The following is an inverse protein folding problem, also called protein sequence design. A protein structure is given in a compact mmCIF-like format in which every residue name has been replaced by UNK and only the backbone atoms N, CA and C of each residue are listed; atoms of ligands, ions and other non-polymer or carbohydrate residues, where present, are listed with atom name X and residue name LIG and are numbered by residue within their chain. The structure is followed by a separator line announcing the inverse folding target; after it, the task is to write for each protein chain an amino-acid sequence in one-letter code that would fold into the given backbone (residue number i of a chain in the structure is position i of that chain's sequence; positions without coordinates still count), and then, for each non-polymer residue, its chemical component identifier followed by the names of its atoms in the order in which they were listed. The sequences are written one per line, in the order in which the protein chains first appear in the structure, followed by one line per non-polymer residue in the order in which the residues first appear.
data_IF_142061960836
#
_entry.id   IF_142061960836
#
_cell.length_a   1.000
_cell.length_b   1.000
_cell.length_c   1.000
_cell.angle_alpha   90.00
_cell.angle_beta   90.00
_cell.angle_gamma   90.00
#
_symmetry.space_group_name_H-M   'P 1'
#
loop_
_entity.id
_entity.type
_entity.pdbx_description
1 polymer ?
#
# COMPACT_ATOMS: atom_id res chain seq x y z
N UNK A 1 17.10 12.16 10.42
CA UNK A 1 15.94 12.80 10.52
C UNK A 1 15.06 13.30 9.65
N UNK A 2 14.98 12.15 8.44
CA UNK A 2 14.21 12.27 7.15
C UNK A 2 13.13 11.51 7.51
N UNK A 3 13.35 10.41 8.12
CA UNK A 3 11.71 9.48 8.37
C UNK A 3 10.60 9.55 9.01
N UNK A 4 10.70 10.95 9.83
CA UNK A 4 9.88 11.30 10.52
C UNK A 4 9.07 12.74 9.68
N UNK A 5 10.21 13.08 8.98
CA UNK A 5 9.06 13.64 8.39
C UNK A 5 9.00 13.32 6.58
N UNK A 6 8.77 12.58 6.62
CA UNK A 6 8.43 11.52 5.43
C UNK A 6 6.37 11.57 5.36
N UNK A 7 6.01 12.62 4.55
CA UNK A 7 4.75 11.91 4.24
C UNK A 7 3.68 10.81 4.03
N UNK A 8 4.63 9.76 3.47
CA UNK A 8 4.08 8.74 2.68
C UNK A 8 4.85 7.79 3.92
N UNK A 9 4.22 6.43 3.76
CA UNK A 9 4.31 5.41 4.61
C UNK A 9 5.75 4.64 3.72
N UNK A 10 5.64 4.55 2.08
CA UNK A 10 6.72 4.41 1.19
C UNK A 10 8.36 4.62 1.70
N UNK A 11 7.95 5.98 1.94
CA UNK A 11 9.24 6.81 1.86
C UNK A 11 9.70 6.74 3.18
N UNK A 12 9.25 6.65 4.52
CA UNK A 12 9.25 6.47 5.52
C UNK A 12 10.05 4.85 5.57
N UNK A 13 9.62 3.67 4.48
CA UNK A 13 10.32 2.17 4.85
C UNK A 13 11.37 2.66 3.81
N UNK A 14 11.63 3.24 2.58
CA UNK A 14 13.03 3.48 2.22
C UNK A 14 13.86 4.46 3.34
N UNK A 15 13.75 5.19 4.19
CA UNK A 15 14.90 5.64 5.06
C UNK A 15 15.03 4.76 6.30
N UNK A 16 14.09 3.72 6.20
CA UNK A 16 14.25 2.91 7.69
C UNK A 16 15.39 1.58 6.95
N UNK A 17 16.40 1.87 7.83
CA UNK A 17 17.31 0.90 8.03
C UNK A 17 18.30 0.79 6.31
N UNK A 18 18.36 1.60 5.97
CA UNK A 18 18.82 1.43 4.67
C UNK A 18 20.19 0.83 4.22
N UNK A 19 21.21 0.38 4.78
CA UNK A 19 22.06 -0.27 4.93
C UNK A 19 21.94 -1.60 4.98
N UNK A 20 20.71 -2.20 5.25
CA UNK A 20 20.02 -3.82 5.16
C UNK A 20 19.06 -3.77 4.23
N UNK A 21 18.56 -2.39 3.89
CA UNK A 21 18.08 -2.60 2.31
C UNK A 21 18.62 -2.98 1.46
N UNK A 22 19.75 -2.16 1.15
CA UNK A 22 20.66 -2.03 -0.01
C UNK A 22 21.22 -3.52 -0.26
N UNK A 23 21.56 -3.90 1.26
CA UNK A 23 22.51 -5.20 1.62
C UNK A 23 21.12 -6.19 0.21
N UNK A 24 20.08 -6.37 0.84
CA UNK A 24 19.18 -7.16 0.46
C UNK A 24 19.05 -7.01 -1.33
N UNK A 25 18.93 -5.82 -1.44
CA UNK A 25 18.18 -5.21 -3.05
C UNK A 25 19.67 -6.14 -3.83
N UNK A 26 21.14 -5.71 -3.38
CA UNK A 26 22.07 -6.42 -4.02
C UNK A 26 21.97 -7.85 -3.85
N UNK A 27 22.15 -8.32 -2.53
CA UNK A 27 22.46 -9.97 -2.40
C UNK A 27 21.36 -10.73 -2.72
N UNK A 28 19.99 -10.22 -2.72
CA UNK A 28 18.61 -11.42 -3.07
C UNK A 28 18.04 -11.30 -3.53
N UNK A 29 17.62 -9.51 -4.03
CA UNK A 29 16.93 -9.05 -4.90
C UNK A 29 17.40 -9.38 -6.11
N UNK A 30 18.26 -9.25 -6.16
CA UNK A 30 19.05 -8.87 -8.00
C UNK A 30 19.71 -10.01 -8.49
N UNK A 31 19.91 -11.34 -7.13
CA UNK A 31 20.47 -12.44 -7.77
C UNK A 31 19.07 -13.13 -8.14
N UNK A 32 17.62 -12.92 -8.00
CA UNK A 32 16.78 -13.66 -8.68
C UNK A 32 16.70 -13.87 -9.59
N UNK A 33 16.32 -15.24 -10.51
CA UNK A 33 17.31 -15.34 -11.71
C UNK A 33 15.97 -15.44 -12.58
N UNK A 34 14.77 -14.71 -12.20
CA UNK A 34 13.53 -14.46 -13.15
C UNK A 34 13.12 -13.39 -12.94
N UNK A 35 13.47 -12.00 -13.59
CA UNK A 35 12.56 -10.82 -13.68
C UNK A 35 11.26 -10.45 -13.79
N UNK A 36 10.46 -11.96 -14.42
CA UNK A 36 9.18 -12.52 -15.09
C UNK A 36 8.05 -12.48 -12.72
N UNK A 37 8.76 -12.99 -12.23
CA UNK A 37 8.43 -13.23 -10.83
C UNK A 37 8.47 -12.40 -9.92
N UNK A 38 8.15 -10.50 -10.10
CA UNK A 38 8.14 -9.75 -9.31
C UNK A 38 8.02 -9.90 -8.04
N UNK A 39 6.75 -10.41 -7.67
CA UNK A 39 5.90 -11.03 -6.55
C UNK A 39 6.97 -11.85 -5.69
N UNK A 40 7.38 -13.02 -6.64
CA UNK A 40 8.40 -14.04 -5.86
C UNK A 40 9.77 -13.39 -5.66
N UNK A 41 10.48 -12.67 -6.26
CA UNK A 41 11.43 -11.60 -5.64
C UNK A 41 11.02 -11.26 -4.27
N UNK A 42 9.99 -10.17 -4.38
CA UNK A 42 9.43 -9.46 -3.18
C UNK A 42 9.58 -10.47 -2.25
N UNK A 43 8.75 -11.41 -1.69
CA UNK A 43 8.48 -12.44 -0.99
C UNK A 43 9.80 -13.12 -0.67
N UNK A 44 11.11 -13.24 -1.12
CA UNK A 44 12.16 -13.82 -0.82
C UNK A 44 12.92 -13.26 -0.76
N UNK A 45 13.16 -11.77 -0.63
CA UNK A 45 13.74 -10.86 -0.09
C UNK A 45 13.43 -10.31 1.14
N UNK A 46 12.02 -10.53 1.98
CA UNK A 46 11.24 -10.04 2.57
C UNK A 46 11.21 -11.38 3.68
N UNK A 47 11.81 -12.85 2.93
CA UNK A 47 11.97 -13.77 3.83
C UNK A 47 12.90 -13.93 4.20
N UNK A 48 14.05 -13.50 3.73
CA UNK A 48 15.48 -13.10 3.79
C UNK A 48 15.52 -12.32 5.04
N UNK A 49 14.69 -11.31 5.16
CA UNK A 49 15.24 -10.19 6.00
C UNK A 49 14.46 -10.49 7.36
N UNK A 50 13.18 -11.36 7.60
CA UNK A 50 12.71 -11.67 8.65
C UNK A 50 13.90 -12.86 9.21
N UNK A 51 14.34 -13.96 8.18
CA UNK A 51 15.18 -14.67 8.92
C UNK A 51 16.13 -13.85 9.91
N UNK A 52 16.81 -13.37 8.96
CA UNK A 52 17.77 -12.46 9.17
C UNK A 52 17.13 -11.84 10.70
N UNK A 53 16.26 -11.61 11.42
CA UNK A 53 15.55 -11.22 12.50
C UNK A 53 15.88 -12.38 13.30
N UNK A 54 15.71 -13.71 12.98
CA UNK A 54 15.59 -14.88 14.49
C UNK A 54 13.97 -15.75 13.43
N UNK A 55 14.03 -16.83 13.96
CA UNK A 55 13.02 -17.87 13.83
C UNK A 55 11.74 -17.77 14.81
N UNK A 56 11.10 -16.46 14.97
CA UNK A 56 10.36 -16.03 15.92
C UNK A 56 8.75 -15.72 14.80
N UNK A 57 8.23 -15.86 14.92
CA UNK A 57 6.68 -15.64 13.96
C UNK A 57 6.28 -14.33 14.22
N UNK A 58 6.46 -13.42 15.12
CA UNK A 58 6.13 -11.77 15.22
C UNK A 58 6.97 -11.25 13.66
N UNK A 59 8.17 -11.68 13.55
CA UNK A 59 9.15 -11.21 12.75
C UNK A 59 8.76 -10.74 11.51
N UNK A 60 8.29 -12.30 11.24
CA UNK A 60 7.22 -12.65 9.90
C UNK A 60 6.40 -12.29 9.91
N UNK A 61 5.47 -11.93 10.84
CA UNK A 61 4.25 -10.80 10.89
C UNK A 61 4.28 -9.95 10.11
N UNK A 62 5.61 -8.79 10.94
CA UNK A 62 5.51 -7.64 10.90
C UNK A 62 6.19 -7.54 9.97
N UNK A 63 7.02 -8.11 9.34
CA UNK A 63 8.01 -8.26 7.27
C UNK A 63 7.30 -8.33 6.41
N UNK A 64 6.07 -9.13 6.32
CA UNK A 64 5.48 -9.59 5.52
C UNK A 64 3.78 -8.65 5.57
N UNK A 65 4.04 -8.21 6.54
CA UNK A 65 2.61 -7.21 6.95
C UNK A 65 2.87 -5.83 5.96
N UNK A 66 4.27 -5.13 6.09
CA UNK A 66 5.08 -4.08 5.16
C UNK A 66 4.00 -4.02 3.99
N UNK A 67 4.76 -5.21 3.51
CA UNK A 67 4.30 -4.74 2.00
C UNK A 67 2.63 -4.60 1.14
N UNK A 68 1.76 -5.02 2.40
CA UNK A 68 0.40 -4.77 2.54
C UNK A 68 0.19 -3.84 2.13
N UNK A 69 0.54 -2.93 3.34
CA UNK A 69 0.31 -1.32 3.66
C UNK A 69 0.99 -0.30 2.69
N UNK A 70 1.79 -0.95 2.11
CA UNK A 70 2.44 -0.02 1.64
C UNK A 70 1.72 -0.42 -0.14
N UNK A 71 1.18 -1.34 -0.35
CA UNK A 71 -0.07 -1.59 -1.51
C UNK A 71 -1.09 -0.85 -1.47
N UNK A 72 -1.56 -0.79 -0.33
CA UNK A 72 -2.81 -0.07 0.03
C UNK A 72 -2.66 1.39 -0.02
N UNK A 73 -1.22 2.36 0.31
CA UNK A 73 -1.01 3.08 -0.28
C UNK A 73 -0.99 3.71 -1.39
N UNK A 74 0.04 2.70 -2.10
CA UNK A 74 -0.15 3.12 -3.43
C UNK A 74 -1.32 2.92 -4.06
N UNK A 75 -2.71 2.64 -3.60
CA UNK A 75 -4.07 2.26 -4.12
C UNK A 75 -4.33 3.61 -4.07
N UNK A 76 -4.36 3.86 -2.89
CA UNK A 76 -4.93 5.78 -2.51
C UNK A 76 -4.49 6.75 -2.85
N UNK A 77 -3.44 6.93 -2.92
CA UNK A 77 -2.65 7.88 -3.61
C UNK A 77 -2.68 8.02 -5.12
N UNK A 78 -3.44 6.82 -5.66
CA UNK A 78 -3.50 6.77 -7.14
C UNK A 78 -5.19 7.12 -7.29
N UNK A 79 -5.69 7.58 -6.23
CA UNK A 79 -7.13 7.58 -6.23
C UNK A 79 -7.73 8.81 -5.89
N UNK A 80 -7.15 9.61 -4.81
CA UNK A 80 -7.26 10.56 -4.34
C UNK A 80 -5.94 11.77 -4.47
N UNK A 81 -4.97 11.25 -4.66
CA UNK A 81 -4.05 12.24 -4.56
C UNK A 81 -3.59 12.93 -5.93
N UNK A 82 -4.07 12.31 -6.99
CA UNK A 82 -4.22 12.47 -8.43
C UNK A 82 -5.27 13.58 -8.31
N UNK A 83 -6.24 13.69 -8.13
CA UNK A 83 -7.61 14.53 -8.10
C UNK A 83 -7.40 15.61 -7.24
N UNK A 84 -7.27 15.45 -5.93
CA UNK A 84 -6.99 16.44 -4.92
C UNK A 84 -6.35 17.50 -5.38
N UNK A 85 -7.10 18.66 -5.48
CA UNK A 85 -6.20 20.19 -5.96
C UNK A 85 -6.85 21.29 -4.34
N UNK A 86 -5.85 21.93 -4.08
CA UNK A 86 -6.46 22.84 -3.16
C UNK A 86 -6.30 22.21 -1.65
N UNK A 87 -6.49 22.89 -0.82
CA UNK A 87 -6.72 22.52 0.75
C UNK A 87 -7.16 21.21 0.79
N UNK A 88 -8.22 20.45 -0.04
CA UNK A 88 -8.66 19.27 0.42
C UNK A 88 -7.39 18.25 0.40
N UNK A 89 -6.44 18.69 -0.49
CA UNK A 89 -5.14 17.63 -0.54
C UNK A 89 -4.08 17.84 0.82
N UNK A 90 -4.54 18.75 1.34
CA UNK A 90 -3.20 18.74 2.37
C UNK A 90 -4.19 17.96 4.10
N UNK A 91 -5.32 18.15 3.87
CA UNK A 91 -6.15 17.63 5.01
C UNK A 91 -6.07 15.97 4.64
N UNK A 92 -6.11 15.45 3.42
CA UNK A 92 -5.83 14.00 3.32
C UNK A 92 -4.86 13.72 3.26
N UNK A 93 -3.78 14.35 3.48
CA UNK A 93 -1.66 14.57 3.03
C UNK A 93 -1.48 14.41 4.56
N UNK A 94 -2.04 15.39 5.67
CA UNK A 94 -2.42 14.81 7.17
C UNK A 94 -2.92 13.66 7.65
N UNK A 95 -4.08 13.06 7.16
CA UNK A 95 -4.52 12.15 7.41
C UNK A 95 -3.76 10.67 7.24
N UNK A 96 -3.49 10.64 5.86
CA UNK A 96 -2.20 9.40 5.40
C UNK A 96 -0.81 9.48 6.13
N UNK A 97 -0.53 10.74 6.81
CA UNK A 97 0.14 10.69 7.45
C UNK A 97 -0.12 10.70 9.05
N UNK A 98 -0.93 10.82 9.61
CA UNK A 98 -1.18 9.92 10.58
C UNK A 98 -2.03 8.55 10.70
N UNK A 99 -2.05 8.12 9.87
CA UNK A 99 -2.36 6.76 9.33
C UNK A 99 -1.25 5.72 9.29
N UNK A 100 -0.56 6.64 8.82
CA UNK A 100 1.82 5.57 8.57
C UNK A 100 2.06 5.88 10.07
N UNK A 101 1.40 6.64 10.74
CA UNK A 101 2.40 6.88 12.63
C UNK A 101 2.06 5.12 13.14
N UNK A 102 0.63 5.32 12.57
CA UNK A 102 -0.87 5.00 13.83
C UNK A 102 -0.14 2.76 13.14
N UNK A 103 0.27 2.67 11.51
CA UNK A 103 0.65 1.29 10.83
C UNK A 103 1.88 0.75 11.10
N UNK A 104 2.93 2.05 11.25
CA UNK A 104 4.16 1.90 12.21
C UNK A 104 4.53 1.40 13.49
N UNK A 105 3.70 2.10 14.26
CA UNK A 105 3.68 1.67 15.85
C UNK A 105 2.45 0.29 15.99
N UNK A 106 1.43 0.04 15.06
CA UNK A 106 1.22 -1.65 14.82
C UNK A 106 2.29 -2.23 14.60
N UNK A 107 2.75 -2.32 13.46
CA UNK A 107 4.03 -2.94 13.10
C UNK A 107 4.99 -3.51 14.06
N UNK A 108 5.11 -2.62 14.25
CA UNK A 108 6.33 -2.08 15.47
C UNK A 108 6.37 -3.37 16.57
N UNK A 109 4.58 -2.99 17.32
CA UNK A 109 4.64 -4.26 18.64
C UNK A 109 4.41 -5.27 17.99
N UNK A 110 3.98 -5.86 16.63
CA UNK A 110 4.03 -7.20 16.54
C UNK A 110 5.51 -7.61 16.08
N UNK A 111 6.55 -6.47 15.74
CA UNK A 111 7.63 -6.77 15.55
C UNK A 111 8.56 -7.04 17.04
N UNK A 112 7.90 -6.44 18.40
CA UNK A 112 8.68 -6.07 19.80
C UNK A 112 8.68 -7.62 20.00
N UNK A 113 7.04 -8.25 20.42
CA UNK A 113 6.77 -8.97 21.38
C UNK A 113 6.84 -10.12 20.58
N UNK A 114 7.61 -10.60 19.46
CA UNK A 114 7.78 -11.81 18.88
C UNK A 114 7.25 -13.06 19.27
N UNK A 115 6.18 -13.20 20.18
CA UNK A 115 5.62 -14.51 20.23
C UNK A 115 3.75 -14.39 19.70
N UNK A 116 3.06 -15.45 18.79
CA UNK A 116 2.46 -15.23 18.44
C UNK A 116 1.57 -15.05 19.29
N UNK A 117 1.08 -15.43 20.37
CA UNK A 117 0.13 -15.56 21.51
C UNK A 117 -0.04 -14.59 22.47
N UNK A 118 1.01 -13.40 22.02
CA UNK A 118 1.68 -12.18 22.92
C UNK A 118 0.65 -11.63 22.10
N UNK A 119 0.91 -11.58 20.72
CA UNK A 119 0.71 -10.72 19.79
C UNK A 119 -0.91 -10.54 20.09
N UNK A 120 -1.45 -11.58 19.50
CA UNK A 120 -2.84 -12.07 19.68
C UNK A 120 -3.33 -11.14 20.67
N UNK A 121 -3.18 -12.09 22.23
CA UNK A 121 -3.84 -11.33 23.28
C UNK A 121 -3.63 -9.40 23.28
N UNK A 122 -2.29 -9.01 22.70
CA UNK A 122 -2.42 -7.89 22.29
C UNK A 122 -3.24 -7.14 21.54
N UNK A 123 -3.03 -7.75 20.43
CA UNK A 123 -4.52 -7.15 19.44
C UNK A 123 -5.59 -7.43 19.91
N UNK A 124 -6.41 -8.55 20.92
CA UNK A 124 -7.68 -8.51 21.42
C UNK A 124 -7.55 -7.87 22.43
N UNK A 125 -6.91 -6.75 22.88
CA UNK A 125 -7.15 -6.07 23.79
C UNK A 125 -7.12 -4.46 23.22
N UNK A 126 -6.72 -4.35 21.95
CA UNK A 126 -6.90 -3.26 20.96
C UNK A 126 -7.82 -3.62 20.34
N UNK A 127 -8.94 -4.07 20.22
CA UNK A 127 -10.14 -4.56 19.82
C UNK A 127 -9.61 -4.84 17.76
N UNK A 128 -8.60 -5.36 17.78
CA UNK A 128 -8.06 -5.28 16.06
C UNK A 128 -8.20 -4.07 15.46
N UNK A 129 -8.10 -2.76 16.14
CA UNK A 129 -8.14 -1.77 15.75
C UNK A 129 -7.29 -1.21 14.55
N UNK A 130 -6.17 -1.60 14.50
CA UNK A 130 -5.53 -1.57 13.11
C UNK A 130 -5.79 -2.23 12.24
N UNK A 131 -6.33 -3.50 12.39
CA UNK A 131 -7.14 -4.38 11.24
C UNK A 131 -8.52 -3.87 10.59
N UNK A 132 -9.21 -3.46 11.47
CA UNK A 132 -10.67 -3.09 11.53
C UNK A 132 -10.47 -1.21 10.51
N UNK A 133 -9.20 -0.81 11.13
CA UNK A 133 -9.21 0.39 10.54
C UNK A 133 -8.18 0.48 8.67
N UNK A 134 -7.66 -0.75 8.91
CA UNK A 134 -6.92 -1.20 7.25
C UNK A 134 -8.16 -1.86 6.31
N UNK A 135 -8.96 -2.81 7.15
CA UNK A 135 -9.88 -3.22 5.81
C UNK A 135 -11.26 -2.24 5.79
N UNK A 136 -11.20 -1.18 6.92
CA UNK A 136 -12.38 -0.08 6.15
C UNK A 136 -11.54 0.67 4.85
N UNK A 137 -10.31 1.03 5.04
CA UNK A 137 -9.76 1.72 4.06
C UNK A 137 -9.50 0.75 2.28
N UNK A 138 -9.17 -0.23 2.99
CA UNK A 138 -9.26 -1.59 1.64
C UNK A 138 -10.67 -1.63 1.06
N UNK A 139 -11.85 -1.47 1.28
CA UNK A 139 -13.24 -1.53 1.53
C UNK A 139 -13.35 -0.11 0.77
N UNK A 140 -13.92 0.84 0.98
CA UNK A 140 -13.62 1.97 0.56
C UNK A 140 -12.42 2.58 -0.76
N UNK A 141 -11.18 2.09 -0.44
CA UNK A 141 -10.31 2.33 -1.62
C UNK A 141 -10.98 1.20 -2.91
N UNK A 142 -11.67 -0.08 -2.82
CA UNK A 142 -11.47 -0.87 -3.45
C UNK A 142 -13.42 -0.11 -4.41
N UNK A 143 -14.25 -0.10 -3.74
CA UNK A 143 -15.23 0.62 -3.82
C UNK A 143 -15.42 1.91 -4.94
N UNK A 144 -14.20 2.66 -4.24
CA UNK A 144 -14.33 4.06 -4.97
C UNK A 144 -13.03 3.87 -6.00
N UNK A 145 -12.34 2.92 -6.67
CA UNK A 145 -11.88 2.31 -7.50
C UNK A 145 -12.64 1.59 -8.63
N UNK A 146 -13.56 0.88 -8.00
CA UNK A 146 -14.79 0.72 -8.60
C UNK A 146 -15.47 1.56 -9.57
N UNK A 147 -16.25 2.35 -8.84
CA UNK A 147 -16.67 3.70 -9.11
C UNK A 147 -16.21 4.70 -10.23
N UNK A 148 -15.05 4.67 -9.99
CA UNK A 148 -14.11 5.39 -11.27
C UNK A 148 -13.96 4.51 -12.45
N UNK A 149 -13.53 3.28 -11.87
CA UNK A 149 -13.79 2.64 -13.56
C UNK A 149 -15.27 2.43 -14.43
N UNK A 150 -16.20 2.55 -13.17
CA UNK A 150 -17.52 2.24 -13.91
C UNK A 150 -17.90 3.92 -14.51
N UNK A 151 -17.53 4.73 -14.12
CA UNK A 151 -17.45 6.22 -14.54
C UNK A 151 -16.88 6.65 -15.79
N UNK A 152 -15.42 6.31 -16.03
CA UNK A 152 -14.70 6.16 -17.39
C UNK A 152 -15.12 5.20 -18.20
N UNK A 153 -15.93 3.70 -18.08
CA UNK A 153 -16.73 3.28 -18.84
C UNK A 153 -18.15 4.30 -19.76
N UNK A 154 -18.49 4.69 -18.59
CA UNK A 154 -19.54 5.07 -18.98
C UNK A 154 -19.12 6.46 -19.77
N UNK A 155 -17.94 7.29 -19.35
CA UNK A 155 -17.90 8.14 -20.42
C UNK A 155 -17.08 7.82 -22.00
N UNK A 156 -16.15 6.97 -21.65
CA UNK A 156 -16.12 5.89 -23.09
C UNK A 156 -17.18 5.47 -24.21
N UNK A 157 -17.97 5.60 -23.84
CA UNK A 157 -19.46 4.67 -23.88
C UNK A 157 -20.06 6.06 -24.62
N UNK A 158 -19.96 7.03 -24.10
CA UNK A 158 -20.84 8.32 -24.23
C UNK A 158 -20.37 9.31 -26.07
N UNK A 159 -18.73 8.94 -25.64
CA UNK A 159 -18.17 9.28 -26.88
C UNK A 159 -18.18 8.60 -27.56
N UNK A 160 -17.91 7.16 -27.70
CA UNK A 160 -18.58 6.51 -29.17
C UNK A 160 -19.32 6.35 -29.62
N UNK A 161 -20.87 6.61 -28.97
CA UNK A 161 -21.90 7.28 -29.24
C UNK A 161 -22.40 8.10 -30.29
N UNK A 162 -21.52 9.51 -29.59
CA UNK A 162 -21.14 10.22 -29.84
C UNK A 162 -20.84 10.74 -31.34
N UNK A 163 -19.44 10.25 -31.46
CA UNK A 163 -19.33 10.05 -32.78
C UNK A 163 -19.67 9.21 -33.68
N UNK A 164 -20.23 8.32 -33.31
CA UNK A 164 -21.14 7.12 -34.30
C UNK A 164 -22.01 8.09 -34.61
N UNK A 165 -23.08 8.74 -34.22
CA UNK A 165 -23.88 9.59 -34.71
C UNK A 165 -23.54 10.69 -35.50
N UNK A 166 -22.78 11.42 -35.02
CA UNK A 166 -22.23 12.22 -36.16
C UNK A 166 -21.54 12.38 -37.50
N UNK A 167 -21.03 10.99 -37.37
CA UNK A 167 -20.82 10.01 -38.33
C UNK A 167 -22.04 9.85 -39.55
N UNK A 168 -23.36 9.22 -38.53
CA UNK A 168 -24.50 9.26 -39.52
C UNK A 168 -25.30 10.33 -40.10
N UNK A 169 -25.50 11.47 -39.47
CA UNK A 169 -25.67 12.95 -39.27
C UNK A 169 -24.76 13.54 -41.07
N UNK A 170 -23.68 13.32 -41.01
CA UNK A 170 -23.14 13.54 -42.06
C UNK A 170 -22.89 12.73 -43.70
N UNK A 171 -23.31 11.44 -43.49
CA UNK A 171 -23.66 10.25 -44.40
C UNK A 171 -25.24 10.87 -44.89
N UNK A 172 -26.22 11.58 -44.22
CA UNK A 172 -27.71 11.57 -44.69
C UNK A 172 -27.86 13.42 -45.01
N UNK A 173 -26.75 14.17 -45.21
CA UNK A 173 -26.39 15.46 -45.75
C UNK A 173 -25.83 14.83 -47.14
#
# INVERSE_FOLDING_TARGET
MEVERCWTFREGMKHWNVCVQYWLAVNVYKLFPSKKYRVGRTGATLLCSAYWHGFRPGHYFCIMGAPFYVSLEDMWNKLVRKDATGPVRTVIDVLFWIFKWFAFSYLGVAFLLSSFGNIWRFYSSVYHIGYICWAAMMGLGFILTNQRKAAERRRQKRAAGGDTAAVEEKKAQ
#
